data_IF_492439259395
#
_entry.id   IF_492439259395
#
_cell.length_a   1.000
_cell.length_b   1.000
_cell.length_c   1.000
_cell.angle_alpha   90.00
_cell.angle_beta   90.00
_cell.angle_gamma   90.00
#
_symmetry.space_group_name_H-M   'P 1'
#
loop_
_entity.id
_entity.type
_entity.pdbx_description
1 polymer ?
#
# COMPACT_ATOMS: atom_id res chain seq x y z
N UNK A 1 -4.91 -20.99 4.77
CA UNK A 1 -5.75 -20.16 5.20
C UNK A 1 -5.61 -18.04 4.53
N UNK A 2 -6.23 -17.75 3.90
CA UNK A 2 -6.06 -16.34 3.52
C UNK A 2 -5.43 -15.42 5.16
N UNK A 3 -4.22 -14.97 4.74
CA UNK A 3 -4.14 -13.83 6.07
C UNK A 3 -5.10 -13.37 6.69
N UNK A 4 -4.95 -13.13 7.85
CA UNK A 4 -6.32 -12.16 8.41
C UNK A 4 -5.65 -10.87 8.51
N UNK A 5 -6.82 -9.41 7.80
CA UNK A 5 -6.48 -8.59 7.27
C UNK A 5 -5.82 -7.57 8.31
N UNK A 6 -6.30 -8.20 10.05
CA UNK A 6 -4.91 -7.21 11.00
C UNK A 6 -3.77 -8.10 11.28
N UNK A 7 -3.32 -9.25 10.55
CA UNK A 7 -1.76 -9.47 10.53
C UNK A 7 -1.38 -8.63 9.51
N UNK A 8 -2.09 -8.56 8.08
CA UNK A 8 -1.75 -7.31 6.95
C UNK A 8 -1.71 -6.30 7.59
N UNK A 9 -2.39 -5.75 8.48
CA UNK A 9 -2.21 -4.05 8.64
C UNK A 9 -1.22 -4.03 10.15
N UNK A 10 -0.85 -5.47 10.91
CA UNK A 10 0.24 -5.12 12.15
C UNK A 10 1.58 -5.23 10.66
N UNK A 11 1.37 -5.80 10.61
CA UNK A 11 2.85 -5.97 9.43
C UNK A 11 3.20 -4.07 8.86
N UNK A 12 2.64 -3.94 7.69
CA UNK A 12 2.46 -2.45 7.30
C UNK A 12 3.02 -1.74 8.58
N UNK A 13 2.08 -1.57 9.78
CA UNK A 13 2.43 -0.50 10.37
C UNK A 13 3.50 -0.68 11.00
N UNK A 14 4.77 -2.02 11.40
CA UNK A 14 5.76 -2.34 11.37
C UNK A 14 6.84 -1.67 10.28
N UNK A 15 6.50 -1.79 8.75
CA UNK A 15 7.11 -1.71 7.73
C UNK A 15 7.03 -0.14 8.04
N UNK A 16 6.34 0.75 8.21
CA UNK A 16 5.77 2.26 7.96
C UNK A 16 6.32 2.82 9.14
N UNK A 17 6.55 2.31 10.11
CA UNK A 17 7.36 2.47 11.51
C UNK A 17 6.15 2.89 12.80
N UNK A 18 4.75 3.34 12.01
CA UNK A 18 4.06 3.63 12.84
C UNK A 18 2.45 3.43 12.23
N UNK A 19 1.57 3.62 13.41
CA UNK A 19 -0.14 3.47 12.92
C UNK A 19 -0.50 4.54 12.29
N UNK A 20 -0.21 6.27 13.03
CA UNK A 20 -0.24 7.16 12.01
C UNK A 20 -0.15 7.17 10.46
N UNK A 21 1.20 7.24 10.32
CA UNK A 21 1.65 6.99 9.09
C UNK A 21 0.85 5.62 8.46
N UNK A 22 0.66 4.46 8.78
CA UNK A 22 -0.08 3.81 7.77
C UNK A 22 -1.71 4.71 7.46
N UNK A 23 -2.14 4.83 8.80
CA UNK A 23 -3.34 5.90 8.78
C UNK A 23 -3.19 6.69 7.48
N UNK A 24 -2.57 7.36 6.70
CA UNK A 24 -2.29 8.19 6.19
C UNK A 24 -1.90 7.85 4.86
N UNK A 25 -1.83 6.81 4.82
CA UNK A 25 -1.74 5.78 3.46
C UNK A 25 -2.84 5.63 3.09
N UNK A 26 -3.54 4.42 4.15
CA UNK A 26 -4.55 4.16 3.74
C UNK A 26 -5.92 5.31 3.27
N UNK A 27 -5.67 6.41 3.79
CA UNK A 27 -6.73 7.76 3.95
C UNK A 27 -7.71 7.46 4.80
N UNK A 28 -6.83 6.94 6.73
CA UNK A 28 -7.91 6.57 7.32
C UNK A 28 -7.73 7.30 8.67
N UNK A 29 -8.63 6.75 9.80
CA UNK A 29 -8.25 8.02 10.64
C UNK A 29 -7.26 6.84 11.86
N UNK A 30 -6.13 7.04 12.58
CA UNK A 30 -5.33 6.70 13.35
C UNK A 30 -5.88 5.34 14.35
N UNK A 31 -7.58 6.08 14.80
CA UNK A 31 -8.24 4.83 15.82
C UNK A 31 -8.72 4.19 14.68
N UNK A 32 -9.25 4.21 13.41
CA UNK A 32 -10.38 2.97 12.73
C UNK A 32 -8.61 2.03 12.59
N UNK A 33 -7.48 2.56 12.15
CA UNK A 33 -6.19 1.45 12.13
C UNK A 33 -6.09 0.48 13.83
N UNK A 34 -5.88 1.27 14.51
CA UNK A 34 -5.69 0.80 16.10
C UNK A 34 -6.81 -0.33 16.74
N UNK A 35 -8.22 0.11 16.25
CA UNK A 35 -9.12 -0.60 16.01
C UNK A 35 -9.04 -1.86 15.56
N UNK A 36 -8.88 -1.84 14.20
CA UNK A 36 -8.59 -3.41 13.18
C UNK A 36 -7.23 -3.66 14.27
N UNK A 37 -5.94 -3.49 14.57
CA UNK A 37 -5.27 -3.93 15.06
C UNK A 37 -5.55 -5.11 16.58
N UNK A 38 -6.78 -4.48 17.08
CA UNK A 38 -7.66 -5.37 18.30
C UNK A 38 -8.66 -6.02 17.70
N UNK A 39 -8.22 -6.22 16.62
CA UNK A 39 -9.24 -7.66 16.31
C UNK A 39 -10.65 -7.07 16.14
N UNK A 40 -11.27 -5.63 15.41
CA UNK A 40 -11.97 -5.02 15.16
C UNK A 40 -12.41 -5.37 14.01
N UNK A 41 -13.47 -5.47 13.27
CA UNK A 41 -13.65 -5.98 11.57
C UNK A 41 -13.21 -4.88 11.16
N UNK A 42 -12.80 -4.74 9.92
CA UNK A 42 -12.86 -4.00 9.02
C UNK A 42 -13.29 -3.94 8.08
N UNK A 43 -14.13 -3.33 6.95
CA UNK A 43 -15.35 -3.27 6.24
C UNK A 43 -14.41 -3.78 4.76
N UNK A 44 -15.15 -4.34 3.86
CA UNK A 44 -14.66 -4.68 2.81
C UNK A 44 -13.79 -3.37 1.64
N UNK A 45 -14.14 -2.62 1.50
CA UNK A 45 -13.51 -1.32 0.85
C UNK A 45 -12.27 -0.87 1.57
N UNK A 46 -11.96 -1.02 3.35
CA UNK A 46 -10.75 -0.86 3.73
C UNK A 46 -9.71 -1.81 3.65
N UNK A 47 -10.90 -3.36 3.92
CA UNK A 47 -9.85 -4.57 3.62
C UNK A 47 -9.34 -4.35 2.27
N UNK A 48 -9.81 -3.94 0.81
CA UNK A 48 -8.92 -3.77 -0.18
C UNK A 48 -8.18 -2.84 -0.47
N UNK A 49 -8.25 -2.22 -0.15
CA UNK A 49 -7.15 -0.64 0.39
C UNK A 49 -5.61 -1.51 0.80
N UNK A 50 -6.09 -1.69 2.03
CA UNK A 50 -4.71 -2.70 2.98
C UNK A 50 -4.29 -3.99 2.07
N UNK A 51 -5.43 -4.76 1.73
CA UNK A 51 -4.26 -5.86 0.71
C UNK A 51 -4.09 -5.04 -0.16
N UNK A 52 -4.41 -3.91 -1.16
CA UNK A 52 -3.87 -3.32 -2.42
C UNK A 52 -2.63 -2.99 -1.66
N UNK A 53 -2.24 -2.06 -0.85
CA UNK A 53 -1.58 -1.28 0.01
C UNK A 53 -0.06 -2.24 -0.23
N UNK A 54 -0.76 -3.66 0.98
CA UNK A 54 0.55 -5.22 0.90
C UNK A 54 0.92 -5.51 -0.15
N UNK A 55 -0.05 -5.51 -1.17
CA UNK A 55 0.58 -6.09 -2.82
C UNK A 55 1.64 -5.41 -3.21
N UNK A 56 1.23 -3.93 -3.47
CA UNK A 56 2.48 -2.74 -4.27
C UNK A 56 3.58 -2.42 -3.21
N UNK A 57 3.49 -2.72 -2.18
CA UNK A 57 4.93 -2.56 -1.19
C UNK A 57 5.59 -3.87 -1.43
N UNK A 58 5.11 -5.07 -1.24
CA UNK A 58 5.55 -6.34 -1.45
C UNK A 58 6.59 -6.18 -2.85
N UNK A 59 5.50 -6.05 -3.80
CA UNK A 59 6.50 -5.64 -4.98
C UNK A 59 7.49 -4.85 -5.45
N UNK A 60 7.09 -3.67 -4.79
CA UNK A 60 8.37 -2.74 -5.08
C UNK A 60 9.47 -3.27 -4.22
N UNK A 61 9.21 -3.88 -2.98
CA UNK A 61 10.96 -4.18 -2.45
C UNK A 61 11.69 -5.25 -2.76
N UNK A 62 10.70 -6.11 -3.88
CA UNK A 62 11.34 -6.93 -5.10
C UNK A 62 12.47 -6.21 -5.87
N UNK A 63 12.68 -4.83 -5.82
CA UNK A 63 13.28 -4.28 -6.97
C UNK A 63 14.33 -3.01 -6.30
N UNK A 64 13.43 -2.50 -5.13
CA UNK A 64 14.31 -1.52 -4.69
C UNK A 64 14.79 -1.95 -3.21
N UNK A 65 15.17 -0.82 -2.69
CA UNK A 65 15.76 -0.72 -1.47
C UNK A 65 14.51 0.05 -0.64
N UNK A 66 14.06 -0.50 0.58
CA UNK A 66 13.08 0.44 1.44
C UNK A 66 12.95 1.92 0.81
N UNK A 67 14.01 2.58 1.00
CA UNK A 67 13.81 4.07 0.89
C UNK A 67 13.28 4.37 -0.41
N UNK A 68 13.67 3.78 -1.79
CA UNK A 68 12.97 4.08 -3.19
C UNK A 68 12.09 3.48 -3.38
N UNK A 69 11.45 2.40 -2.45
CA UNK A 69 9.91 2.30 -2.72
C UNK A 69 9.19 2.87 -2.01
N UNK A 70 9.69 3.55 -1.04
CA UNK A 70 9.06 4.78 -0.27
C UNK A 70 8.61 5.76 -1.39
N UNK A 71 9.80 6.74 -1.59
CA UNK A 71 10.14 7.21 -3.26
C UNK A 71 9.05 7.44 -3.94
N UNK A 72 8.85 5.94 -4.06
CA UNK A 72 8.14 5.35 -5.72
C UNK A 72 6.51 6.01 -5.47
N UNK A 73 6.29 5.41 -4.13
CA UNK A 73 4.72 5.22 -3.24
C UNK A 73 4.11 6.70 -3.57
N UNK A 74 5.14 7.82 -2.96
CA UNK A 74 4.94 9.02 -3.06
C UNK A 74 5.24 10.00 -3.81
N UNK A 75 5.79 9.75 -5.21
CA UNK A 75 6.50 10.29 -6.20
C UNK A 75 5.45 10.73 -7.40
N UNK A 76 6.05 11.26 -7.37
CA UNK A 76 4.78 11.52 -9.15
C UNK A 76 5.10 10.50 -10.04
N UNK A 77 4.47 9.71 -10.65
CA UNK A 77 4.33 8.51 -11.52
C UNK A 77 3.83 8.87 -12.91
N UNK A 78 4.96 9.05 -13.82
CA UNK A 78 4.13 9.58 -15.19
C UNK A 78 3.26 8.02 -15.89
N UNK A 79 3.36 6.89 -15.67
CA UNK A 79 3.02 5.65 -15.49
C UNK A 79 1.27 6.18 -15.36
N UNK A 80 1.13 6.62 -14.19
CA UNK A 80 0.25 6.91 -13.74
C UNK A 80 -0.91 8.34 -13.95
N UNK A 81 -0.37 9.09 -15.16
CA UNK A 81 -0.78 10.07 -15.17
C UNK A 81 -0.50 11.37 -14.29
N UNK A 82 0.89 11.66 -13.82
CA UNK A 82 1.58 12.35 -12.97
C UNK A 82 0.61 12.50 -12.01
N UNK A 83 0.04 11.36 -11.26
CA UNK A 83 -0.15 11.14 -9.69
C UNK A 83 0.37 9.97 -9.04
N UNK A 84 0.21 10.25 -7.44
CA UNK A 84 1.38 9.39 -6.71
C UNK A 84 0.55 8.25 -6.89
N UNK A 85 1.42 7.28 -6.59
CA UNK A 85 0.58 6.14 -6.52
C UNK A 85 -0.14 5.67 -4.66
N UNK A 86 0.56 6.55 -3.83
CA UNK A 86 -0.32 6.25 -2.78
C UNK A 86 -2.05 6.73 -3.10
N UNK A 87 -1.80 7.64 -3.75
CA UNK A 87 -3.58 8.67 -3.89
C UNK A 87 -4.59 7.35 -4.72
N UNK A 88 -3.95 6.63 -5.41
CA UNK A 88 -4.56 5.42 -6.08
C UNK A 88 -4.98 3.91 -5.41
N UNK A 89 -3.80 4.13 -4.48
CA UNK A 89 -4.60 2.85 -2.72
C UNK A 89 -5.53 3.55 -2.38
N UNK A 90 -5.38 4.93 -1.89
CA UNK A 90 -6.93 5.55 -1.31
C UNK A 90 -7.89 5.47 -1.60
N UNK A 91 -7.87 5.94 -3.50
CA UNK A 91 -9.04 5.79 -4.42
C UNK A 91 -9.12 3.76 -5.20
N UNK A 92 -8.23 3.34 -4.43
CA UNK A 92 -8.89 1.91 -4.76
C UNK A 92 -8.37 1.34 -6.41
N UNK A 93 -7.98 2.26 -6.93
CA UNK A 93 -7.87 2.12 -8.23
C UNK A 93 -6.40 0.99 -8.88
N UNK A 94 -6.83 -0.25 -8.29
CA UNK A 94 -6.00 -1.21 -8.23
C UNK A 94 -5.30 -1.93 -9.62
N UNK A 95 -6.47 -1.33 -11.01
CA UNK A 95 -6.10 -2.18 -12.00
C UNK A 95 -4.90 -0.99 -12.64
N UNK A 96 -4.51 -0.26 -12.38
CA UNK A 96 -3.88 1.22 -12.90
C UNK A 96 -2.49 0.72 -12.44
N UNK A 97 -2.39 0.86 -11.08
CA UNK A 97 -1.57 0.76 -9.95
C UNK A 97 -0.87 -0.84 -10.29
N UNK A 98 -1.52 -1.96 -10.38
CA UNK A 98 -0.56 -3.03 -11.02
C UNK A 98 -0.44 -2.88 -12.61
N UNK A 99 -1.21 -2.32 -13.44
CA UNK A 99 -0.02 -1.69 -14.74
C UNK A 99 0.79 -1.45 -14.78
N UNK A 100 1.46 0.02 -13.64
CA UNK A 100 2.39 0.51 -13.52
C UNK A 100 3.62 -0.46 -13.34
N UNK A 101 3.24 -0.88 -11.94
CA UNK A 101 4.05 -2.03 -10.96
C UNK A 101 4.44 -2.99 -12.29
N UNK A 102 3.72 -3.56 -13.28
CA UNK A 102 4.04 -4.50 -13.93
C UNK A 102 5.13 -3.62 -15.39
N UNK A 103 5.05 -2.47 -15.47
CA UNK A 103 5.49 -1.69 -16.40
C UNK A 103 7.10 -1.56 -15.53
N UNK A 104 7.28 -0.84 -14.36
CA UNK A 104 8.03 -0.97 -13.51
C UNK A 104 9.08 -2.19 -13.53
N UNK A 105 8.80 -3.20 -13.16
CA UNK A 105 8.77 -4.06 -13.35
C UNK A 105 9.96 -4.41 -14.54
N UNK A 106 9.33 -4.60 -15.88
CA UNK A 106 9.71 -4.16 -17.04
C UNK A 106 10.81 -3.80 -17.49
N UNK A 107 10.74 -2.50 -16.78
CA UNK A 107 11.92 -1.75 -17.29
C UNK A 107 13.31 -1.74 -15.99
N UNK A 108 12.81 -2.66 -14.91
CA UNK A 108 13.87 -2.66 -14.27
C UNK A 108 14.95 -4.08 -14.39
N UNK A 109 14.46 -5.07 -15.37
CA UNK A 109 15.19 -6.06 -15.84
C UNK A 109 15.46 -6.11 -17.34
N UNK A 110 15.85 -4.68 -18.05
CA UNK A 110 16.17 -4.12 -19.60
C UNK A 110 17.52 -3.63 -19.33
#
# INVERSE_FOLDING_TARGET
>A
MPVATAAKVEALRIDFKSAAALADMLGVSRSQVTRWLRGAGIDPLNAERVDLLELVWSSLLRVYEQEAALAWLFGVNPALGDRRPIDLVRAGRAEELMRAIRAERADSFA
#
